data_IF_204121496008
#
_entry.id   IF_204121496008
#
_cell.length_a   1.000
_cell.length_b   1.000
_cell.length_c   1.000
_cell.angle_alpha   90.00
_cell.angle_beta   90.00
_cell.angle_gamma   90.00
#
_symmetry.space_group_name_H-M   'P 1'
#
loop_
_entity.id
_entity.type
_entity.pdbx_description
1 polymer ?
#
# COMPACT_ATOMS: atom_id res chain seq x y z
N UNK A 1 -37.45 -49.80 -1.08
CA UNK A 1 -37.12 -48.73 -1.93
C UNK A 1 -37.22 -47.11 -1.22
N UNK A 2 -36.69 -47.61 -0.30
CA UNK A 2 -36.41 -46.07 0.27
C UNK A 2 -34.82 -45.26 0.50
N UNK A 3 -33.96 -45.90 -0.20
CA UNK A 3 -32.75 -45.44 0.23
C UNK A 3 -32.00 -44.54 -0.83
N UNK A 4 -32.80 -43.99 -1.45
CA UNK A 4 -32.32 -42.97 -2.92
C UNK A 4 -32.34 -41.94 -2.33
N UNK A 5 -33.38 -41.12 -1.49
CA UNK A 5 -33.30 -39.85 -1.23
C UNK A 5 -32.27 -39.38 -0.41
N UNK A 6 -32.24 -39.70 0.50
CA UNK A 6 -31.08 -39.46 1.53
C UNK A 6 -29.61 -39.01 0.59
N UNK A 7 -29.39 -39.94 -0.22
CA UNK A 7 -27.88 -39.84 -1.22
C UNK A 7 -27.97 -38.71 -2.19
N UNK A 8 -29.51 -38.66 -2.41
CA UNK A 8 -29.33 -37.35 -3.67
C UNK A 8 -29.25 -35.89 -2.77
N UNK A 9 -29.70 -35.90 -1.67
CA UNK A 9 -29.70 -34.63 -0.75
C UNK A 9 -28.45 -34.60 -0.36
N UNK A 10 -27.47 -35.49 0.19
CA UNK A 10 -26.49 -35.58 0.25
C UNK A 10 -25.30 -34.94 -0.79
N UNK A 11 -25.33 -35.52 -1.91
CA UNK A 11 -24.54 -35.00 -3.39
C UNK A 11 -25.13 -33.80 -3.72
N UNK A 12 -26.37 -33.16 -3.56
CA UNK A 12 -26.70 -31.68 -3.97
C UNK A 12 -26.04 -30.87 -2.92
N UNK A 13 -26.10 -30.86 -1.56
CA UNK A 13 -25.44 -30.21 -0.65
C UNK A 13 -23.70 -30.11 -0.65
N UNK A 14 -23.45 -31.32 -1.37
CA UNK A 14 -21.59 -31.09 -1.40
C UNK A 14 -21.56 -30.61 -3.01
N UNK A 15 -22.43 -30.82 -3.72
CA UNK A 15 -22.08 -30.13 -5.16
C UNK A 15 -22.36 -28.43 -4.84
N UNK A 16 -23.39 -27.82 -3.92
CA UNK A 16 -23.58 -26.65 -3.64
C UNK A 16 -22.36 -25.78 -3.17
N UNK A 17 -21.50 -26.57 -1.89
CA UNK A 17 -20.43 -26.27 -1.24
C UNK A 17 -19.31 -25.98 -2.22
N UNK A 18 -19.36 -26.32 -3.10
CA UNK A 18 -18.25 -26.76 -4.22
C UNK A 18 -17.82 -25.70 -5.08
N UNK A 19 -19.35 -24.86 -5.02
CA UNK A 19 -19.98 -24.23 -6.55
C UNK A 19 -19.56 -22.83 -5.52
N UNK A 20 -19.26 -22.97 -4.64
CA UNK A 20 -19.18 -21.35 -3.76
C UNK A 20 -17.87 -21.33 -3.39
N UNK A 21 -16.43 -22.19 -4.16
CA UNK A 21 -15.29 -22.18 -3.55
C UNK A 21 -14.60 -21.94 -5.10
N UNK A 22 -15.57 -21.55 -6.17
CA UNK A 22 -15.16 -20.92 -7.73
C UNK A 22 -15.36 -19.92 -7.70
N UNK A 23 -15.63 -18.87 -6.40
CA UNK A 23 -15.38 -17.54 -6.58
C UNK A 23 -14.12 -16.62 -6.70
N UNK A 24 -14.08 -16.18 -7.86
CA UNK A 24 -13.16 -15.20 -8.24
C UNK A 24 -11.54 -15.18 -7.76
N UNK A 25 -10.89 -16.56 -8.46
CA UNK A 25 -9.25 -15.93 -8.88
C UNK A 25 -9.23 -14.94 -9.56
N UNK A 26 -8.90 -13.92 -8.45
CA UNK A 26 -8.23 -12.84 -8.51
C UNK A 26 -6.75 -13.33 -8.50
N UNK A 27 -5.73 -12.91 -9.61
CA UNK A 27 -4.64 -13.36 -9.69
C UNK A 27 -3.81 -12.08 -8.78
N UNK A 28 -3.77 -12.66 -7.45
CA UNK A 28 -3.56 -12.31 -6.68
C UNK A 28 -1.89 -12.97 -6.63
N UNK A 29 -0.85 -11.97 -6.98
CA UNK A 29 0.51 -12.59 -6.86
C UNK A 29 0.82 -12.92 -5.59
N UNK A 30 1.77 -14.18 -5.06
CA UNK A 30 1.45 -14.50 -3.70
C UNK A 30 0.45 -15.66 -3.68
N UNK A 31 -0.44 -16.37 -3.53
CA UNK A 31 -1.89 -16.99 -3.33
C UNK A 31 -2.22 -17.20 -1.67
N UNK A 32 -2.34 -15.61 -1.22
CA UNK A 32 -3.23 -15.22 0.00
C UNK A 32 -4.41 -15.00 -0.58
N UNK A 33 -5.75 -15.86 -0.01
CA UNK A 33 -7.40 -15.99 -0.29
C UNK A 33 -7.36 -14.50 0.21
N UNK A 34 -8.29 -13.72 -0.14
CA UNK A 34 -8.76 -12.24 0.52
C UNK A 34 -9.81 -12.85 0.69
N UNK A 35 -9.87 -12.96 2.21
CA UNK A 35 -11.75 -13.07 2.55
C UNK A 35 -12.24 -11.89 2.50
N UNK A 36 -12.08 -10.86 2.54
CA UNK A 36 -12.67 -9.76 2.59
C UNK A 36 -13.41 -9.29 1.36
N UNK A 37 -14.31 -8.36 0.94
CA UNK A 37 -14.86 -7.35 -0.39
C UNK A 37 -13.78 -6.16 0.08
N UNK A 38 -14.17 -5.65 -0.95
CA UNK A 38 -13.89 -4.35 -1.47
C UNK A 38 -14.66 -3.22 -0.22
N UNK A 39 -15.87 -3.52 0.01
CA UNK A 39 -16.67 -2.56 0.57
C UNK A 39 -15.92 -2.93 2.50
N UNK A 40 -15.49 -4.12 2.77
CA UNK A 40 -14.55 -4.34 3.84
C UNK A 40 -13.43 -3.43 3.83
N UNK A 41 -12.96 -3.60 3.13
CA UNK A 41 -11.41 -3.11 2.52
C UNK A 41 -11.32 -1.76 2.86
N UNK A 42 -12.42 -0.73 2.63
CA UNK A 42 -13.19 0.54 2.80
C UNK A 42 -13.56 0.91 4.20
N UNK A 43 -14.31 -0.28 5.10
CA UNK A 43 -15.05 0.22 6.22
C UNK A 43 -14.05 -0.22 7.19
N UNK A 44 -13.35 -1.26 7.08
CA UNK A 44 -11.70 -1.48 7.94
C UNK A 44 -10.68 -0.44 8.05
N UNK A 45 -10.23 0.30 6.27
CA UNK A 45 -9.23 1.24 6.04
C UNK A 45 -9.99 2.77 6.77
N UNK A 46 -10.91 2.94 6.65
CA UNK A 46 -11.96 4.25 7.51
C UNK A 46 -11.97 4.13 9.10
N UNK A 47 -11.94 2.83 9.60
CA UNK A 47 -11.67 2.54 10.94
C UNK A 47 -10.23 3.12 11.24
N UNK A 48 -9.21 2.47 10.49
CA UNK A 48 -8.26 2.22 11.05
C UNK A 48 -7.76 4.03 10.99
N UNK A 49 -8.22 4.36 9.81
CA UNK A 49 -7.97 6.21 9.05
C UNK A 49 -8.66 7.25 10.25
N UNK A 50 -9.81 6.24 11.09
CA UNK A 50 -10.40 7.41 12.22
C UNK A 50 -9.03 7.06 13.97
N UNK A 51 -8.93 6.09 13.95
CA UNK A 51 -7.77 5.69 15.33
C UNK A 51 -6.83 6.73 14.87
N UNK A 52 -6.19 6.61 13.72
CA UNK A 52 -4.76 7.02 13.95
C UNK A 52 -4.78 8.51 13.53
N UNK A 53 -5.97 9.24 13.15
CA UNK A 53 -6.62 10.87 13.31
C UNK A 53 -6.42 10.95 14.70
N UNK A 54 -6.92 10.31 15.63
CA UNK A 54 -7.40 10.26 17.04
C UNK A 54 -6.11 9.86 17.81
N UNK A 55 -4.89 9.79 17.43
CA UNK A 55 -3.79 9.62 18.20
C UNK A 55 -2.48 10.04 17.97
N UNK A 56 -2.52 11.42 17.77
CA UNK A 56 -1.57 11.89 17.78
C UNK A 56 -0.11 12.11 18.53
N UNK A 57 -0.38 11.25 19.31
CA UNK A 57 1.30 11.17 20.47
C UNK A 57 1.81 10.22 19.61
N UNK A 58 1.63 8.92 18.96
CA UNK A 58 1.55 8.30 17.94
C UNK A 58 2.03 8.28 16.50
N UNK A 59 1.08 8.78 15.93
CA UNK A 59 1.04 9.94 14.88
C UNK A 59 0.33 11.32 14.81
N UNK A 60 1.71 12.05 14.76
CA UNK A 60 1.45 13.40 14.85
C UNK A 60 1.46 13.45 13.28
N UNK A 61 0.35 13.89 12.77
CA UNK A 61 -0.41 14.07 11.61
C UNK A 61 -0.20 15.35 11.56
N UNK A 62 0.08 16.31 10.36
CA UNK A 62 -0.12 17.74 10.25
C UNK A 62 -1.44 18.13 9.70
N UNK A 63 -1.94 19.43 10.01
CA UNK A 63 -2.82 20.00 9.91
C UNK A 63 -3.08 20.53 8.11
N UNK A 64 -3.69 19.99 7.37
CA UNK A 64 -4.06 20.28 5.87
C UNK A 64 -4.33 21.48 5.76
N UNK A 65 -5.15 21.93 6.88
CA UNK A 65 -5.35 23.62 6.80
C UNK A 65 -4.08 24.46 6.87
N UNK A 66 -3.39 23.77 7.83
CA UNK A 66 -2.22 24.76 8.17
C UNK A 66 -0.96 24.41 6.98
N UNK A 67 -1.27 23.39 6.85
CA UNK A 67 -0.13 23.08 5.23
C UNK A 67 -0.68 22.60 4.06
N UNK A 68 -1.77 23.51 3.49
CA UNK A 68 -2.47 23.22 2.16
C UNK A 68 -1.73 23.31 0.97
N UNK A 69 -0.52 23.86 1.09
CA UNK A 69 0.70 23.47 -0.34
C UNK A 69 0.78 22.09 -0.27
N UNK A 70 1.49 22.00 0.99
CA UNK A 70 2.37 20.57 0.76
C UNK A 70 1.31 19.47 0.78
N UNK A 71 -0.28 19.40 1.27
CA UNK A 71 -1.03 18.32 0.37
C UNK A 71 -1.69 18.68 -0.42
N UNK A 72 -1.62 19.78 -1.09
CA UNK A 72 -2.07 19.55 -2.65
C UNK A 72 -0.51 18.98 -3.89
N UNK A 73 0.48 19.70 -3.56
CA UNK A 73 1.93 19.17 -3.48
C UNK A 73 1.34 16.99 -3.74
N UNK A 74 1.63 16.58 -2.23
CA UNK A 74 1.21 15.35 -2.61
C UNK A 74 0.23 15.09 -3.27
N UNK A 75 -1.09 15.14 -3.50
CA UNK A 75 -1.93 14.81 -3.98
C UNK A 75 -2.27 14.75 -5.36
N UNK A 76 -1.30 16.15 -6.07
CA UNK A 76 -0.94 15.83 -7.53
C UNK A 76 -0.40 14.57 -7.69
N UNK A 77 0.49 14.49 -7.05
CA UNK A 77 1.36 13.08 -7.05
C UNK A 77 0.69 11.83 -7.50
N UNK A 78 -0.16 11.47 -6.22
CA UNK A 78 -1.29 10.70 -6.24
C UNK A 78 -2.28 10.73 -7.39
N UNK A 79 -2.69 11.62 -7.78
CA UNK A 79 -3.63 11.59 -8.87
C UNK A 79 -2.94 11.77 -10.34
N UNK A 80 -1.69 11.86 -10.42
CA UNK A 80 -1.20 11.86 -11.49
C UNK A 80 -1.02 10.18 -11.72
N UNK A 81 -0.51 9.16 -10.51
CA UNK A 81 -0.56 7.74 -10.81
C UNK A 81 -2.13 7.12 -10.61
N UNK A 82 -2.57 7.66 -9.89
CA UNK A 82 -4.47 7.00 -10.09
C UNK A 82 -5.32 6.90 -11.40
N UNK A 83 -5.06 8.34 -12.25
CA UNK A 83 -4.76 8.79 -13.65
C UNK A 83 -4.46 8.03 -14.76
N UNK A 84 -3.45 7.29 -14.37
CA UNK A 84 -2.29 6.25 -15.07
C UNK A 84 -2.71 5.16 -16.30
N UNK A 85 -4.70 4.78 -15.79
CA UNK A 85 -4.92 3.95 -16.60
C UNK A 85 -4.39 2.73 -15.86
N UNK A 86 -3.71 2.21 -14.92
CA UNK A 86 -3.51 1.01 -14.62
C UNK A 86 -3.39 0.31 -12.95
N UNK A 87 -4.27 1.26 -12.11
CA UNK A 87 -4.73 1.41 -11.05
C UNK A 87 -6.23 0.69 -11.18
N UNK A 88 -5.93 -0.80 -10.97
CA UNK A 88 -7.60 -1.14 -10.93
C UNK A 88 -8.55 -0.75 -9.99
N UNK A 89 -8.08 -0.44 -8.90
CA UNK A 89 -9.04 -0.16 -7.67
C UNK A 89 -9.24 1.38 -7.55
N UNK A 90 -9.05 2.37 -8.70
CA UNK A 90 -8.60 3.67 -8.72
C UNK A 90 -10.20 4.21 -7.98
N UNK A 91 -11.66 3.71 -8.74
CA UNK A 91 -12.77 4.24 -8.34
C UNK A 91 -13.78 3.21 -7.36
N UNK A 92 -13.01 2.27 -6.63
CA UNK A 92 -13.29 1.95 -5.05
C UNK A 92 -12.76 2.33 -3.92
N UNK A 93 -11.40 2.75 -4.40
CA UNK A 93 -10.77 3.36 -2.59
C UNK A 93 -10.93 4.88 -2.49
N UNK A 94 -10.82 5.32 -1.19
CA UNK A 94 -10.79 6.87 -0.93
C UNK A 94 -9.67 7.57 -1.02
N UNK A 95 -8.51 6.75 -1.55
CA UNK A 95 -7.13 7.24 -1.90
C UNK A 95 -6.78 8.53 -0.77
N UNK A 96 -6.94 8.60 0.54
CA UNK A 96 -6.99 9.36 1.24
C UNK A 96 -5.21 9.93 1.41
N UNK A 97 -4.65 10.87 1.75
CA UNK A 97 -3.54 10.85 1.85
C UNK A 97 -3.25 11.88 3.53
N UNK A 98 -2.26 11.11 4.37
CA UNK A 98 -1.64 11.79 5.30
C UNK A 98 -0.34 12.40 5.39
N UNK A 99 0.06 13.15 6.10
CA UNK A 99 1.62 13.56 6.27
C UNK A 99 2.02 13.38 7.77
N UNK A 100 2.66 12.30 8.46
CA UNK A 100 3.15 12.13 9.53
C UNK A 100 4.51 13.31 9.40
N UNK A 101 4.14 14.17 11.10
CA UNK A 101 5.28 14.92 11.53
C UNK A 101 6.46 13.98 12.15
N UNK A 102 7.52 13.37 11.30
CA UNK A 102 8.43 12.44 12.12
C UNK A 102 9.65 12.65 10.99
N UNK A 103 11.04 13.86 11.55
CA UNK A 103 12.00 13.39 10.72
C UNK A 103 13.04 12.30 10.81
N UNK A 104 12.87 11.73 11.81
CA UNK A 104 13.54 10.60 11.79
C UNK A 104 13.22 8.88 11.29
N UNK A 105 12.00 9.10 11.03
CA UNK A 105 11.12 8.16 10.69
C UNK A 105 11.40 8.12 8.67
N UNK A 106 11.99 7.05 8.47
CA UNK A 106 12.22 7.11 6.87
C UNK A 106 11.09 5.75 6.55
N UNK A 107 9.87 6.18 6.64
CA UNK A 107 8.76 5.25 6.48
C UNK A 107 7.71 6.04 5.55
N UNK A 108 6.58 5.22 4.47
CA UNK A 108 5.61 5.27 4.05
C UNK A 108 4.84 4.04 4.59
N UNK A 109 2.97 4.02 4.43
CA UNK A 109 2.51 3.28 4.33
C UNK A 109 1.15 3.54 4.16
N UNK A 110 0.60 2.30 3.21
CA UNK A 110 -0.85 2.19 3.18
C UNK A 110 -1.76 1.06 3.75
N UNK A 111 -3.29 1.56 4.63
CA UNK A 111 -3.96 0.64 4.79
C UNK A 111 -5.28 0.06 4.07
N UNK A 112 -5.48 -0.98 4.34
CA UNK A 112 -7.25 -1.48 2.96
C UNK A 112 -7.26 0.05 2.36
N UNK A 113 -8.32 0.10 1.60
CA UNK A 113 -9.02 1.01 1.22
C UNK A 113 -8.46 2.47 1.22
N UNK A 114 -7.09 2.23 0.68
CA UNK A 114 -6.19 3.44 0.28
C UNK A 114 -6.27 4.69 1.20
N UNK A 115 -5.82 4.29 2.03
CA UNK A 115 -5.41 5.31 3.62
C UNK A 115 -4.02 5.94 3.12
N UNK A 116 -3.24 6.51 2.73
CA UNK A 116 -1.90 6.69 2.75
C UNK A 116 -1.30 7.18 3.68
N UNK A 117 -0.11 6.97 4.12
CA UNK A 117 0.26 7.83 5.14
C UNK A 117 1.87 7.87 4.52
N UNK A 118 2.30 9.45 5.04
CA UNK A 118 3.59 9.51 4.49
C UNK A 118 4.71 10.55 5.83
N UNK A 119 5.58 10.00 6.11
CA UNK A 119 6.80 10.42 7.14
C UNK A 119 7.58 11.70 6.53
N UNK A 120 7.57 13.01 7.39
CA UNK A 120 8.42 13.78 6.92
C UNK A 120 9.81 13.58 6.25
N UNK A 121 10.18 12.49 6.93
CA UNK A 121 11.78 11.91 7.32
C UNK A 121 12.13 11.10 5.61
N UNK A 122 11.02 10.78 5.09
CA UNK A 122 11.13 10.04 3.77
C UNK A 122 10.82 11.40 2.89
N UNK A 123 10.32 11.64 3.27
CA UNK A 123 10.00 12.73 2.37
C UNK A 123 11.49 14.04 2.16
N UNK A 124 11.86 14.17 3.07
CA UNK A 124 13.76 14.82 3.23
C UNK A 124 14.11 14.35 3.11
N UNK A 125 14.36 12.79 3.33
CA UNK A 125 14.88 11.58 2.63
C UNK A 125 15.64 11.89 1.40
N UNK A 126 14.63 11.95 0.69
CA UNK A 126 14.45 11.57 -1.04
C UNK A 126 15.05 13.06 -1.30
N UNK A 127 15.57 13.13 -2.68
CA UNK A 127 15.95 14.12 -3.40
C UNK A 127 15.61 14.84 -4.63
N UNK A 128 14.32 14.26 -5.35
CA UNK A 128 13.42 14.36 -6.44
C UNK A 128 12.15 13.86 -6.29
N UNK A 129 11.26 14.46 -7.26
CA UNK A 129 9.81 14.42 -6.82
C UNK A 129 9.26 12.43 -7.71
N UNK A 130 10.61 12.10 -8.28
CA UNK A 130 9.88 10.74 -9.10
C UNK A 130 10.17 9.92 -8.30
N UNK A 131 11.88 10.20 -7.31
CA UNK A 131 11.56 9.25 -5.99
C UNK A 131 10.40 8.85 -5.15
N UNK A 132 10.04 10.45 -5.13
CA UNK A 132 8.83 9.88 -4.03
C UNK A 132 7.44 9.69 -4.81
N UNK A 133 7.19 9.83 -5.93
CA UNK A 133 6.22 8.95 -6.65
C UNK A 133 6.84 7.30 -7.20
N UNK A 134 7.88 7.25 -6.72
CA UNK A 134 8.38 5.26 -7.31
C UNK A 134 7.75 4.93 -5.62
N UNK A 135 7.89 5.46 -4.59
CA UNK A 135 7.57 5.29 -3.21
C UNK A 135 5.44 5.37 -2.96
N UNK A 136 5.32 6.38 -3.42
CA UNK A 136 3.54 6.52 -3.38
C UNK A 136 3.39 5.61 -4.58
N UNK A 137 3.71 5.11 -5.82
CA UNK A 137 3.04 4.20 -6.29
C UNK A 137 3.28 2.51 -6.34
N UNK A 138 4.23 2.35 -5.16
CA UNK A 138 4.53 1.07 -4.47
C UNK A 138 3.59 1.32 -3.25
N UNK A 139 3.01 2.38 -2.45
CA UNK A 139 2.18 2.41 -1.44
C UNK A 139 0.69 1.94 -1.93
N UNK A 140 0.58 2.60 -3.12
CA UNK A 140 -0.80 2.64 -3.81
C UNK A 140 -1.11 1.05 -4.38
N UNK A 141 0.55 0.15 -4.92
CA UNK A 141 -0.02 -1.01 -5.48
C UNK A 141 0.23 -1.66 -3.81
N UNK A 142 0.40 -1.54 -2.68
CA UNK A 142 0.12 -2.46 -1.51
C UNK A 142 -1.94 -2.69 -1.39
N UNK A 143 -2.13 -1.36 -1.54
CA UNK A 143 -3.80 -1.10 -1.11
C UNK A 143 -4.28 -1.61 -2.87
N UNK A 144 -3.89 -1.18 -3.64
CA UNK A 144 -4.62 -1.60 -4.59
C UNK A 144 -4.43 -3.51 -5.19
N UNK A 145 -3.36 -3.71 -5.11
CA UNK A 145 -3.40 -5.44 -4.66
C UNK A 145 -3.64 -5.87 -3.65
N UNK A 146 -4.31 -5.19 -2.36
CA UNK A 146 -4.80 -5.96 -1.06
C UNK A 146 -3.91 -6.48 -0.37
N UNK A 147 -2.77 -5.98 -0.28
CA UNK A 147 -1.89 -6.57 0.27
C UNK A 147 -1.57 -6.45 1.93
N UNK A 148 -2.43 -4.89 1.74
CA UNK A 148 -2.25 -4.39 3.10
C UNK A 148 -3.12 -5.66 4.02
N UNK A 149 -4.56 -5.45 3.61
CA UNK A 149 -5.60 -6.87 4.32
C UNK A 149 -5.54 -7.89 4.35
N UNK A 150 -4.42 -8.18 3.20
CA UNK A 150 -3.46 -9.84 3.50
C UNK A 150 -2.83 -10.05 4.86
N UNK A 151 -1.65 -9.35 4.78
CA UNK A 151 -1.05 -9.07 5.42
C UNK A 151 -1.68 -9.04 7.43
N UNK A 152 -2.00 -8.25 7.43
CA UNK A 152 -3.25 -7.99 8.36
C UNK A 152 -3.69 -9.10 8.84
N UNK A 153 -4.31 -10.01 8.17
CA UNK A 153 -5.34 -10.59 8.05
C UNK A 153 -4.15 -12.42 8.85
N UNK A 154 -2.80 -12.27 8.14
CA UNK A 154 -1.76 -13.49 8.18
C UNK A 154 -1.37 -12.73 9.93
N UNK A 155 -0.97 -11.48 10.21
CA UNK A 155 -0.87 -11.08 11.76
C UNK A 155 -1.73 -10.93 12.99
N UNK A 156 -2.94 -10.67 12.57
CA UNK A 156 -3.44 -10.30 13.48
C UNK A 156 -5.23 -11.69 13.07
N UNK A 157 -5.18 -12.48 12.21
CA UNK A 157 -6.12 -13.74 12.27
C UNK A 157 -7.66 -12.88 11.81
N UNK A 158 -8.25 -13.98 11.04
CA UNK A 158 -9.21 -13.19 10.49
C UNK A 158 -10.54 -13.14 10.98
N UNK A 159 -10.48 -13.94 12.09
CA UNK A 159 -11.19 -13.57 13.58
C UNK A 159 -11.50 -12.50 13.95
N UNK A 160 -10.55 -12.25 14.06
CA UNK A 160 -10.18 -10.65 14.55
C UNK A 160 -10.53 -9.15 13.75
N UNK A 161 -9.91 -9.16 12.25
CA UNK A 161 -10.79 -9.00 11.52
C UNK A 161 -12.26 -8.48 10.95
N UNK A 162 -12.87 -10.39 11.18
CA UNK A 162 -13.89 -9.96 11.08
C UNK A 162 -14.61 -9.43 12.26
N UNK A 163 -14.11 -9.24 13.35
CA UNK A 163 -15.03 -8.90 14.51
C UNK A 163 -14.84 -7.25 14.47
N UNK A 164 -13.80 -6.49 13.96
CA UNK A 164 -13.70 -5.23 13.38
C UNK A 164 -14.67 -4.52 12.19
N UNK A 165 -15.13 -5.50 11.36
CA UNK A 165 -15.95 -5.20 10.32
C UNK A 165 -16.82 -5.03 10.91
N UNK A 166 -17.68 -5.74 11.66
CA UNK A 166 -18.77 -6.06 12.15
C UNK A 166 -18.94 -5.29 13.46
N UNK A 167 -18.09 -4.53 14.08
CA UNK A 167 -18.22 -3.40 14.80
C UNK A 167 -18.47 -3.80 16.22
N UNK A 168 -17.99 -5.59 16.59
CA UNK A 168 -17.65 -6.34 17.49
C UNK A 168 -16.73 -5.84 18.42
N UNK A 169 -15.51 -5.39 17.76
CA UNK A 169 -14.02 -5.44 18.74
C UNK A 169 -13.44 -4.03 18.39
N UNK A 170 -14.42 -3.33 19.16
CA UNK A 170 -13.05 -1.48 19.08
C UNK A 170 -12.14 -1.42 19.63
N UNK A 171 -11.24 -2.56 20.21
CA UNK A 171 -10.11 -2.44 21.12
C UNK A 171 -9.01 -2.70 20.34
N UNK A 172 -9.77 -4.16 19.46
CA UNK A 172 -8.48 -4.78 18.16
C UNK A 172 -8.29 -3.25 17.00
N UNK A 173 -9.06 -2.66 16.81
CA UNK A 173 -8.76 -1.44 15.97
C UNK A 173 -7.44 -0.79 16.14
N UNK A 174 -7.25 -0.40 17.68
CA UNK A 174 -6.45 0.34 18.54
C UNK A 174 -4.96 -0.30 18.51
N UNK A 175 -5.19 -1.82 18.85
CA UNK A 175 -3.85 -2.34 18.62
C UNK A 175 -3.73 -2.38 17.30
N UNK A 176 -4.12 -3.07 16.22
CA UNK A 176 -4.29 -2.81 15.03
C UNK A 176 -3.20 -1.62 14.62
N UNK A 177 -3.57 0.29 14.24
CA UNK A 177 -3.84 1.24 14.13
C UNK A 177 -1.91 1.37 14.80
N UNK A 178 -1.71 1.00 16.10
CA UNK A 178 -0.25 1.67 17.04
C UNK A 178 0.44 0.01 16.36
N UNK A 179 -0.30 -0.93 15.74
CA UNK A 179 1.22 -2.05 15.13
C UNK A 179 1.25 -1.81 13.65
N UNK A 180 0.49 -1.02 12.55
CA UNK A 180 0.60 -0.84 11.25
C UNK A 180 2.05 0.00 11.39
N UNK A 181 2.81 0.16 12.08
CA UNK A 181 3.91 0.95 11.74
C UNK A 181 5.18 -0.32 11.74
N UNK A 182 5.34 -1.81 12.14
CA UNK A 182 5.32 -2.67 12.22
C UNK A 182 4.44 -3.84 11.18
N UNK A 183 3.99 -3.61 10.44
CA UNK A 183 3.38 -4.70 9.52
C UNK A 183 4.50 -4.54 8.72
N UNK A 184 4.47 -5.90 8.09
CA UNK A 184 5.60 -6.35 7.52
C UNK A 184 4.78 -7.46 5.97
N UNK A 185 5.41 -6.93 5.00
CA UNK A 185 4.64 -7.80 3.18
C UNK A 185 5.94 -9.02 3.30
N UNK A 186 5.06 -9.79 2.51
CA UNK A 186 5.93 -10.80 2.05
C UNK A 186 6.88 -10.65 0.93
N UNK A 187 7.96 -11.22 1.02
CA UNK A 187 8.97 -10.59 -0.19
C UNK A 187 8.18 -10.60 -1.78
N UNK A 188 7.37 -11.95 -2.15
CA UNK A 188 5.98 -11.24 -3.23
C UNK A 188 5.37 -10.63 -3.37
N UNK A 189 4.89 -10.39 -2.29
CA UNK A 189 4.29 -8.77 -2.12
C UNK A 189 5.10 -7.68 -2.65
N UNK A 190 5.99 -7.59 -2.03
CA UNK A 190 7.16 -6.40 -2.04
C UNK A 190 7.66 -6.16 -3.69
N UNK A 191 8.29 -7.53 -4.62
CA UNK A 191 7.78 -7.47 -5.39
C UNK A 191 6.95 -7.25 -6.90
N UNK A 192 5.93 -7.60 -6.43
CA UNK A 192 4.95 -7.12 -6.74
C UNK A 192 4.27 -5.85 -6.90
N UNK A 193 4.62 -5.28 -5.65
CA UNK A 193 4.25 -3.42 -5.46
C UNK A 193 5.36 -2.83 -6.48
N UNK A 194 6.63 -3.80 -6.14
CA UNK A 194 7.95 -2.41 -7.08
C UNK A 194 7.66 -2.24 -8.84
N UNK A 195 7.32 -3.82 -9.24
CA UNK A 195 7.13 -3.91 -10.51
C UNK A 195 5.09 -2.84 -10.92
N UNK A 196 4.65 -2.83 -9.83
CA UNK A 196 2.87 -1.60 -10.10
C UNK A 196 3.42 -1.04 -10.54
N UNK A 197 4.39 -0.08 -9.53
CA UNK A 197 4.76 1.12 -9.17
C UNK A 197 5.09 1.80 -10.66
N UNK A 198 6.04 0.57 -11.13
CA UNK A 198 6.77 1.08 -12.74
C UNK A 198 5.31 1.33 -13.75
N UNK A 199 4.80 0.08 -13.63
CA UNK A 199 3.46 0.47 -14.22
C UNK A 199 2.81 1.43 -14.07
N UNK A 200 2.56 1.78 -13.14
CA UNK A 200 1.92 3.00 -12.59
C UNK A 200 2.35 4.11 -13.38
N UNK A 201 3.28 4.46 -13.31
CA UNK A 201 4.81 5.85 -13.43
C UNK A 201 4.55 6.14 -15.16
N UNK A 202 4.77 4.52 -15.37
CA UNK A 202 5.47 4.68 -16.82
C UNK A 202 4.46 5.28 -18.02
N UNK A 203 3.25 5.84 -17.59
CA UNK A 203 2.29 6.45 -18.88
C UNK A 203 2.53 7.89 -18.44
N UNK A 204 2.82 8.51 -16.98
CA UNK A 204 3.35 9.78 -16.65
C UNK A 204 4.04 10.40 -17.07
N UNK A 205 4.35 11.80 -16.52
CA UNK A 205 5.40 12.45 -17.08
C UNK A 205 6.69 12.10 -15.62
N UNK A 206 6.59 11.16 -14.60
CA UNK A 206 7.65 10.93 -14.18
C UNK A 206 8.41 9.80 -14.34
N UNK A 207 9.46 10.07 -14.14
CA UNK A 207 10.20 8.89 -14.64
C UNK A 207 10.13 7.11 -13.53
N UNK A 208 9.60 6.43 -14.30
CA UNK A 208 9.30 5.22 -13.83
C UNK A 208 10.20 4.31 -12.85
N UNK A 209 11.74 4.56 -13.25
CA UNK A 209 12.80 4.34 -12.10
C UNK A 209 12.74 4.80 -10.87
N UNK A 210 11.93 5.33 -10.53
CA UNK A 210 12.13 6.43 -9.12
C UNK A 210 12.44 5.85 -8.20
N UNK A 211 11.28 4.26 -7.61
CA UNK A 211 11.67 3.59 -6.87
C UNK A 211 12.97 2.58 -7.11
N UNK A 212 13.70 2.53 -8.48
CA UNK A 212 14.76 2.07 -8.08
C UNK A 212 15.93 3.13 -7.72
N UNK A 213 15.90 3.69 -7.71
CA UNK A 213 16.83 5.07 -7.45
C UNK A 213 16.32 5.90 -6.06
N UNK A 214 15.36 5.53 -5.77
CA UNK A 214 14.69 5.52 -4.08
C UNK A 214 15.77 4.39 -3.16
N UNK A 215 15.95 2.96 -3.90
CA UNK A 215 16.41 1.82 -3.47
C UNK A 215 17.90 1.62 -3.48
N UNK A 216 18.62 2.26 -4.37
CA UNK A 216 20.07 3.11 -4.29
C UNK A 216 20.31 3.65 -3.25
N UNK A 217 19.67 4.85 -3.10
CA UNK A 217 19.76 5.76 -2.14
C UNK A 217 20.00 5.19 -0.92
N UNK A 218 18.75 3.95 -0.46
CA UNK A 218 18.99 3.63 0.43
C UNK A 218 19.69 2.60 1.41
N UNK A 219 20.50 1.81 -0.01
CA UNK A 219 21.69 1.00 0.01
C UNK A 219 22.94 1.75 0.18
N UNK A 220 23.16 3.05 -0.54
CA UNK A 220 24.47 4.09 -0.25
C UNK A 220 24.66 4.81 1.12
N UNK A 221 22.99 5.27 1.60
CA UNK A 221 23.13 5.48 3.07
C UNK A 221 23.69 4.53 3.94
N UNK A 222 23.77 3.34 3.47
CA UNK A 222 24.32 2.51 4.79
C UNK A 222 24.35 2.15 6.01
N UNK A 223 23.61 1.60 6.75
CA UNK A 223 23.69 1.58 8.46
C UNK A 223 23.38 0.04 8.69
N UNK A 224 23.88 -0.21 9.48
CA UNK A 224 24.14 -1.81 10.16
C UNK A 224 22.28 -1.97 10.62
N UNK A 225 21.54 -1.39 10.44
CA UNK A 225 19.92 -1.32 11.19
C UNK A 225 18.91 -1.18 9.56
N UNK A 226 19.75 -0.84 8.65
CA UNK A 226 19.39 0.04 7.44
C UNK A 226 17.69 0.79 7.68
N UNK A 227 17.38 1.95 6.89
CA UNK A 227 16.31 2.63 7.11
C UNK A 227 15.06 1.50 7.95
N UNK A 228 13.82 1.71 8.51
CA UNK A 228 12.66 1.54 9.03
C UNK A 228 11.81 1.38 8.08
N UNK A 229 12.17 1.55 6.53
CA UNK A 229 11.16 1.29 5.24
C UNK A 229 11.39 -0.23 4.93
N UNK A 230 13.64 -0.50 5.15
CA UNK A 230 13.53 -1.85 4.87
C UNK A 230 12.83 -3.20 5.93
N UNK A 231 13.03 -2.52 7.15
CA UNK A 231 11.83 -3.41 7.93
C UNK A 231 10.31 -3.71 7.88
N UNK A 232 9.79 -2.93 7.47
CA UNK A 232 8.56 -3.25 7.22
C UNK A 232 7.91 -3.23 5.68
N UNK A 233 9.41 -3.44 4.59
CA UNK A 233 9.14 -3.36 3.34
C UNK A 233 10.54 -4.70 2.92
N UNK A 234 10.51 -5.64 2.95
CA UNK A 234 11.76 -6.58 3.09
C UNK A 234 12.05 -6.75 1.50
N UNK A 235 13.59 -6.64 1.51
CA UNK A 235 13.78 -6.57 -0.02
C UNK A 235 14.15 -7.77 -0.82
N UNK A 236 13.14 -7.90 -1.68
CA UNK A 236 13.59 -8.91 -2.77
C UNK A 236 14.70 -9.04 -3.21
N UNK A 237 15.68 -10.23 -3.51
CA UNK A 237 16.81 -10.57 -4.25
C UNK A 237 16.70 -9.85 -5.49
N UNK A 238 17.75 -8.73 -5.75
CA UNK A 238 17.81 -8.13 -7.07
C UNK A 238 17.04 -7.24 -7.33
N UNK A 239 16.10 -6.56 -6.32
CA UNK A 239 14.97 -5.37 -6.61
C UNK A 239 15.22 -4.30 -7.36
N UNK A 240 16.18 -3.95 -7.25
CA UNK A 240 16.39 -3.04 -8.01
C UNK A 240 17.13 -2.94 -9.29
N UNK A 241 17.13 -4.42 -9.90
CA UNK A 241 17.84 -4.93 -11.59
C UNK A 241 16.32 -5.09 -11.74
N UNK A 242 15.42 -5.85 -10.79
CA UNK A 242 13.95 -6.20 -11.33
C UNK A 242 13.32 -4.89 -11.53
N UNK A 243 13.70 -4.25 -11.18
CA UNK A 243 12.66 -2.46 -11.78
C UNK A 243 13.12 -2.23 -12.77
N UNK A 244 14.35 -2.19 -13.11
CA UNK A 244 15.11 -1.82 -14.33
C UNK A 244 14.90 -2.34 -14.78
N UNK A 245 14.23 -3.76 -15.34
CA UNK A 245 14.37 -4.77 -16.08
C UNK A 245 12.97 -4.68 -16.50
N UNK A 246 12.08 -4.52 -16.00
CA UNK A 246 11.00 -4.46 -15.88
C UNK A 246 10.81 -2.75 -16.96
N UNK A 247 11.19 -2.01 -16.65
CA UNK A 247 10.74 -0.85 -16.94
C UNK A 247 11.28 -1.00 -18.42
N UNK A 248 12.44 -1.19 -19.12
CA UNK A 248 13.10 -1.37 -19.82
C UNK A 248 12.14 -2.82 -21.10
N UNK A 249 11.42 -3.55 -20.35
CA UNK A 249 10.10 -4.37 -20.71
C UNK A 249 9.10 -3.68 -21.52
N UNK A 250 8.80 -2.59 -21.07
CA UNK A 250 7.45 -1.65 -21.11
C UNK A 250 8.01 -0.35 -22.00
N UNK A 251 9.09 -0.33 -22.49
CA UNK A 251 9.92 0.38 -23.48
C UNK A 251 11.09 1.22 -23.30
N UNK A 252 11.41 1.42 -21.86
CA UNK A 252 12.53 1.58 -21.26
C UNK A 252 12.71 3.95 -21.94
N UNK A 253 11.39 4.27 -22.05
CA UNK A 253 10.94 5.70 -21.99
C UNK A 253 11.10 6.64 -20.60
N UNK A 254 12.51 7.01 -20.82
CA UNK A 254 12.83 8.15 -19.84
C UNK A 254 11.56 9.60 -19.24
N UNK A 255 11.58 9.08 -17.57
CA UNK A 255 10.80 10.58 -17.79
C UNK A 255 11.24 11.42 -16.86
N UNK A 256 10.68 12.51 -16.08
CA UNK A 256 11.74 13.34 -15.82
C UNK A 256 11.63 12.97 -14.43
N UNK A 257 12.62 13.89 -13.61
CA UNK A 257 13.06 13.95 -11.95
C UNK A 257 12.54 14.46 -11.28
N UNK A 258 11.73 16.42 -11.74
CA UNK A 258 11.99 17.22 -10.73
C UNK A 258 12.11 17.39 -9.70
N UNK A 259 13.12 17.57 -9.61
CA UNK A 259 14.34 18.03 -8.35
C UNK A 259 14.05 18.99 -7.96
N UNK A 260 13.92 20.21 -8.48
CA UNK A 260 13.62 21.30 -8.16
C UNK A 260 12.82 21.94 -7.79
N UNK A 261 11.79 20.99 -8.71
CA UNK A 261 10.27 21.68 -7.98
C UNK A 261 10.10 20.68 -6.29
N UNK A 262 10.39 19.41 -6.42
CA UNK A 262 10.87 18.89 -5.03
C UNK A 262 11.49 19.51 -3.92
N UNK A 263 12.59 20.09 -4.10
CA UNK A 263 13.09 20.69 -3.40
C UNK A 263 12.56 21.87 -2.83
N UNK A 264 11.84 22.30 -3.23
CA UNK A 264 11.13 23.78 -3.29
C UNK A 264 9.66 23.00 -2.03
N UNK A 265 9.05 21.79 -2.60
CA UNK A 265 8.43 21.18 -1.55
C UNK A 265 8.63 21.02 -0.16
N UNK A 266 9.83 20.43 -0.18
CA UNK A 266 10.77 20.05 0.94
C UNK A 266 10.30 20.89 2.01
N UNK A 267 11.08 22.32 0.95
CA UNK A 267 11.20 23.51 1.97
C UNK A 267 10.47 24.36 2.25
N UNK A 268 8.95 23.84 1.93
CA UNK A 268 7.90 24.20 2.63
C UNK A 268 7.14 23.32 3.35
N UNK A 269 8.05 22.25 4.26
CA UNK A 269 7.56 21.48 5.13
C UNK A 269 7.74 22.25 6.58
N UNK A 270 7.41 21.80 7.69
CA UNK A 270 8.18 22.36 9.05
C UNK A 270 9.66 21.54 9.25
#
# INVERSE_FOLDING_TARGET
MKLNKVLLVGICLISLLVVLLTGCKDKAGGGAINFFSLEDDKAFGAQLAEEIDNNPDTYPVLDSSRYPQAYAYLYAIRDSILESGNVVHKDNFDWRLRIIQDDSTLNAFCTPGGYIYVYTGIIKFLDSEDQFAGVMGHEIAHADERHSTAALTQQYGIDVLLSIVLGENKGAISDIAQGLQSLRYSRGNESEADLRSVEYLYPTAYDARGAARFFEKIEEAGGESGPEFLSTHPSPENRVEAIIEHWKSLGGEEGESFEAHYKQFQNSLP
#
